data_IF_300544631774
#
_entry.id   IF_300544631774
#
_cell.length_a   1.000
_cell.length_b   1.000
_cell.length_c   1.000
_cell.angle_alpha   90.00
_cell.angle_beta   90.00
_cell.angle_gamma   90.00
#
_symmetry.space_group_name_H-M   'P 1'
#
loop_
_entity.id
_entity.type
_entity.pdbx_description
1 polymer ?
#
# COMPACT_ATOMS: atom_id res chain seq x y z
N UNK A 1 -37.87 36.17 -37.53
CA UNK A 1 -36.85 37.18 -36.97
C UNK A 1 -36.60 36.57 -35.63
N UNK A 2 -36.21 35.12 -35.12
CA UNK A 2 -34.95 34.80 -34.91
C UNK A 2 -34.51 34.37 -33.80
N UNK A 3 -34.33 34.18 -32.78
CA UNK A 3 -32.93 33.37 -32.09
C UNK A 3 -31.99 33.81 -31.87
N UNK A 4 -31.73 34.09 -30.19
CA UNK A 4 -30.84 32.68 -30.30
C UNK A 4 -31.71 32.46 -28.36
N UNK A 5 -31.44 31.03 -28.26
CA UNK A 5 -32.16 30.28 -26.75
C UNK A 5 -31.40 28.85 -26.48
N UNK A 6 -30.33 28.80 -26.41
CA UNK A 6 -29.56 27.35 -26.16
C UNK A 6 -28.50 27.53 -25.32
N UNK A 7 -27.55 26.94 -24.84
CA UNK A 7 -27.71 25.89 -23.92
C UNK A 7 -26.97 26.60 -22.49
N UNK A 8 -26.76 25.72 -21.58
CA UNK A 8 -26.76 24.22 -21.33
C UNK A 8 -26.21 23.91 -19.51
N UNK A 9 -27.29 23.05 -19.23
CA UNK A 9 -26.56 22.00 -18.41
C UNK A 9 -24.97 22.18 -17.19
N UNK A 10 -25.37 22.77 -16.04
CA UNK A 10 -23.91 22.29 -15.39
C UNK A 10 -25.04 21.10 -14.63
N UNK A 11 -23.61 20.38 -15.46
CA UNK A 11 -24.04 18.79 -14.69
C UNK A 11 -23.58 18.47 -13.40
N UNK A 12 -24.67 17.89 -13.13
CA UNK A 12 -24.63 17.09 -11.76
C UNK A 12 -23.66 16.14 -11.67
N UNK A 13 -22.19 16.86 -10.56
CA UNK A 13 -21.13 15.42 -11.19
C UNK A 13 -21.79 14.57 -9.89
N UNK A 14 -22.13 13.19 -10.06
CA UNK A 14 -23.19 12.23 -9.43
C UNK A 14 -21.70 11.46 -8.79
N UNK A 15 -21.41 12.33 -7.39
CA UNK A 15 -21.40 11.92 -6.29
C UNK A 15 -21.52 10.16 -6.01
N UNK A 16 -22.13 9.15 -7.17
CA UNK A 16 -22.55 7.85 -6.89
C UNK A 16 -20.94 6.74 -6.16
N UNK A 17 -21.58 6.56 -5.15
CA UNK A 17 -20.38 5.48 -4.92
C UNK A 17 -19.98 4.10 -5.65
N UNK A 18 -18.78 3.81 -5.66
CA UNK A 18 -18.96 2.88 -6.52
C UNK A 18 -18.62 1.58 -6.21
N UNK A 19 -20.07 0.81 -6.73
CA UNK A 19 -20.16 -0.18 -6.23
C UNK A 19 -19.24 -1.20 -6.28
N UNK A 20 -18.73 -1.54 -5.49
CA UNK A 20 -17.34 -2.01 -5.57
C UNK A 20 -17.20 -3.51 -6.40
N UNK A 21 -16.83 -4.06 -6.80
CA UNK A 21 -16.34 -4.95 -7.84
C UNK A 21 -15.68 -6.15 -7.06
N UNK A 22 -16.32 -7.26 -6.73
CA UNK A 22 -16.06 -8.38 -6.32
C UNK A 22 -14.87 -8.99 -7.42
N UNK A 23 -13.73 -9.61 -7.20
CA UNK A 23 -12.60 -10.28 -7.26
C UNK A 23 -12.00 -11.56 -6.70
N UNK A 24 -12.01 -13.02 -7.28
CA UNK A 24 -11.34 -13.37 -7.08
C UNK A 24 -9.89 -13.07 -7.21
N UNK A 25 -9.21 -13.19 -5.79
CA UNK A 25 -7.26 -13.13 -6.09
C UNK A 25 -6.82 -13.91 -5.68
N UNK A 26 -6.95 -15.03 -4.66
CA UNK A 26 -6.93 -16.25 -4.57
C UNK A 26 -7.79 -17.48 -4.48
N UNK A 27 -7.66 -18.63 -5.03
CA UNK A 27 -8.91 -19.75 -5.00
C UNK A 27 -9.58 -19.94 -3.60
N UNK A 28 -10.94 -19.12 -4.02
CA UNK A 28 -11.69 -19.31 -3.13
C UNK A 28 -11.65 -17.72 -2.08
N UNK A 29 -10.92 -16.85 -2.54
CA UNK A 29 -10.60 -15.94 -1.62
C UNK A 29 -10.56 -14.63 -2.35
N UNK A 30 -11.93 -13.81 -1.86
CA UNK A 30 -12.26 -13.08 -2.73
C UNK A 30 -12.26 -11.41 -2.23
N UNK A 31 -11.66 -10.25 -2.82
CA UNK A 31 -11.88 -8.85 -2.59
C UNK A 31 -12.69 -8.40 -3.34
N UNK A 32 -13.39 -6.88 -2.65
CA UNK A 32 -14.27 -5.83 -2.75
C UNK A 32 -13.00 -5.11 -3.82
N UNK A 33 -13.49 -4.55 -4.61
CA UNK A 33 -12.11 -3.55 -5.24
C UNK A 33 -12.88 -2.17 -5.35
N UNK A 34 -12.56 -1.29 -4.90
CA UNK A 34 -13.40 0.05 -4.70
C UNK A 34 -12.22 1.11 -5.74
N UNK A 35 -11.22 1.13 -6.61
CA UNK A 35 -10.42 1.70 -7.61
C UNK A 35 -10.95 1.77 -8.75
N UNK A 36 -10.46 2.32 -9.43
CA UNK A 36 -10.77 2.60 -11.00
C UNK A 36 -10.21 1.37 -11.63
N UNK A 37 -10.76 -0.05 -12.64
CA UNK A 37 -9.96 -1.22 -13.00
C UNK A 37 -9.32 -0.46 -14.13
N UNK A 38 -9.06 0.62 -14.54
CA UNK A 38 -7.96 1.47 -15.40
C UNK A 38 -6.31 1.12 -14.64
N UNK A 39 -6.53 1.27 -13.04
CA UNK A 39 -5.16 1.45 -12.67
C UNK A 39 -3.92 0.72 -12.58
N UNK A 40 -3.33 1.50 -12.80
CA UNK A 40 -1.62 0.86 -12.98
C UNK A 40 -0.89 1.11 -11.93
N UNK A 41 0.13 0.13 -11.61
CA UNK A 41 0.56 0.46 -10.24
C UNK A 41 2.48 -0.30 -11.33
N UNK A 42 3.46 0.09 -10.64
CA UNK A 42 4.95 -0.50 -11.07
C UNK A 42 5.79 0.23 -9.69
N UNK A 43 6.57 -0.45 -9.15
CA UNK A 43 7.39 -0.32 -8.50
C UNK A 43 8.58 0.32 -9.11
N UNK A 44 8.96 2.06 -9.04
CA UNK A 44 10.07 3.06 -9.37
C UNK A 44 11.30 2.90 -8.78
N UNK A 45 12.10 2.65 -8.88
CA UNK A 45 13.09 3.71 -8.56
C UNK A 45 13.33 4.50 -7.84
N UNK A 46 13.95 5.15 -6.36
CA UNK A 46 13.80 6.19 -5.80
C UNK A 46 12.72 6.73 -5.01
N UNK A 47 11.45 6.56 -5.85
CA UNK A 47 10.11 7.15 -4.95
C UNK A 47 10.02 6.94 -3.38
N UNK A 48 10.41 5.55 -3.17
CA UNK A 48 10.62 5.80 -1.57
C UNK A 48 9.95 5.90 -0.15
N UNK A 49 8.98 6.75 -0.32
CA UNK A 49 7.72 7.20 0.57
C UNK A 49 7.13 6.32 1.27
N UNK A 50 6.68 4.69 0.44
CA UNK A 50 6.48 3.63 1.47
C UNK A 50 7.23 3.69 3.09
N UNK A 51 8.30 4.00 2.59
CA UNK A 51 9.70 3.72 4.04
C UNK A 51 9.68 4.89 4.53
N UNK A 52 8.60 5.63 5.04
CA UNK A 52 8.44 6.74 5.62
C UNK A 52 7.91 7.12 6.63
N UNK A 53 7.10 5.74 6.86
CA UNK A 53 5.88 5.61 7.97
C UNK A 53 5.89 4.83 8.98
N UNK A 54 7.18 3.95 8.60
CA UNK A 54 7.36 2.48 9.07
C UNK A 54 6.41 1.54 9.34
N UNK A 55 6.85 0.21 9.42
CA UNK A 55 5.92 -0.69 8.82
C UNK A 55 5.45 -2.12 9.87
N UNK A 56 4.41 -1.72 9.92
CA UNK A 56 3.50 -2.99 10.97
C UNK A 56 3.70 -3.76 10.73
N UNK A 57 4.16 -4.58 11.66
CA UNK A 57 4.53 -5.95 11.19
C UNK A 57 3.12 -7.03 12.15
N UNK A 58 2.69 -8.10 11.17
CA UNK A 58 1.44 -8.93 12.12
C UNK A 58 2.23 -10.19 12.30
N UNK A 59 1.59 -11.19 13.03
CA UNK A 59 1.89 -11.97 13.73
C UNK A 59 3.30 -13.00 12.72
N UNK A 60 2.94 -13.25 11.60
CA UNK A 60 3.59 -14.11 10.48
C UNK A 60 4.72 -13.31 9.86
N UNK A 61 4.39 -12.12 9.82
CA UNK A 61 5.76 -10.79 9.32
C UNK A 61 6.85 -10.77 10.27
N UNK A 62 6.48 -11.42 11.73
CA UNK A 62 7.17 -11.44 12.61
C UNK A 62 7.92 -12.51 12.85
N UNK A 63 7.51 -13.64 12.40
CA UNK A 63 8.15 -14.85 12.22
C UNK A 63 8.96 -15.36 10.87
N UNK A 64 8.54 -14.52 10.51
CA UNK A 64 9.03 -14.58 8.86
C UNK A 64 10.33 -13.48 8.73
N UNK A 65 10.14 -12.41 9.76
CA UNK A 65 11.02 -11.67 9.69
C UNK A 65 12.11 -11.91 11.04
N UNK A 66 11.59 -13.37 11.65
CA UNK A 66 12.89 -13.88 12.68
C UNK A 66 13.99 -14.76 12.15
N UNK A 67 13.44 -15.60 10.93
CA UNK A 67 14.17 -16.09 10.02
C UNK A 67 15.63 -15.74 9.48
N UNK A 68 15.70 -14.17 9.03
CA UNK A 68 16.42 -13.38 8.48
C UNK A 68 16.91 -11.90 9.13
N UNK A 69 16.83 -11.87 10.32
CA UNK A 69 16.79 -10.82 11.20
C UNK A 69 16.36 -10.87 12.88
N UNK A 70 17.63 -10.02 13.63
CA UNK A 70 17.27 -10.16 14.70
C UNK A 70 16.33 -9.06 15.29
N UNK A 71 14.86 -9.90 15.32
CA UNK A 71 13.88 -9.11 15.91
C UNK A 71 14.15 -8.06 16.94
N UNK A 72 14.66 -7.86 17.99
CA UNK A 72 15.18 -7.43 18.90
C UNK A 72 15.64 -5.78 18.61
N UNK A 73 16.55 -6.25 17.54
CA UNK A 73 17.15 -4.60 16.91
C UNK A 73 16.32 -4.54 15.60
N UNK A 74 15.63 -5.32 15.12
CA UNK A 74 14.63 -5.06 13.76
C UNK A 74 13.52 -4.31 14.12
N UNK A 75 12.69 -4.32 15.44
CA UNK A 75 11.61 -4.29 15.29
C UNK A 75 11.55 -3.13 17.03
N UNK A 76 10.54 -2.20 16.69
CA UNK A 76 9.82 -1.81 18.30
C UNK A 76 8.29 -1.91 18.24
N UNK A 77 8.34 -1.40 19.90
CA UNK A 77 6.82 -1.69 20.44
C UNK A 77 5.88 -0.12 20.04
N UNK A 78 4.75 -0.16 19.51
CA UNK A 78 4.08 1.13 19.64
C UNK A 78 2.71 0.65 20.16
N UNK A 79 1.85 1.63 20.83
CA UNK A 79 0.84 0.53 21.27
C UNK A 79 0.38 -0.64 21.26
N UNK A 80 0.97 -1.47 21.32
CA UNK A 80 1.10 -2.97 21.77
C UNK A 80 1.27 -3.48 20.56
N UNK A 81 1.53 -3.02 19.33
CA UNK A 81 2.01 -3.29 17.94
C UNK A 81 3.51 -3.52 17.75
N UNK A 82 3.38 -4.49 16.94
CA UNK A 82 5.22 -4.14 16.57
C UNK A 82 5.76 -3.47 15.30
N UNK A 83 6.44 -2.98 14.90
CA UNK A 83 6.90 -2.19 14.10
C UNK A 83 8.37 -2.46 13.61
N UNK A 84 8.18 -2.15 12.30
CA UNK A 84 10.40 -1.87 11.95
C UNK A 84 10.06 -0.51 12.14
N UNK A 85 11.11 0.26 13.14
CA UNK A 85 11.19 1.57 13.38
C UNK A 85 12.18 2.09 11.96
N UNK A 86 11.50 3.41 12.25
CA UNK A 86 12.37 4.21 11.31
C UNK A 86 13.60 5.34 12.33
N UNK A 87 14.95 5.40 11.44
CA UNK A 87 15.63 5.41 12.26
C UNK A 87 16.19 6.70 11.37
N UNK A 88 16.69 7.48 12.20
CA UNK A 88 17.54 9.09 11.46
C UNK A 88 18.83 8.53 10.46
N UNK A 89 18.33 9.23 9.06
CA UNK A 89 19.48 8.86 8.02
C UNK A 89 20.52 9.93 8.11
N UNK A 90 21.48 9.81 7.52
CA UNK A 90 22.70 10.89 7.79
C UNK A 90 23.00 11.30 6.18
N UNK A 91 21.86 11.96 5.63
CA UNK A 91 21.67 12.05 4.40
C UNK A 91 20.45 12.51 4.39
N UNK A 92 19.81 13.41 3.11
CA UNK A 92 18.66 13.90 2.96
C UNK A 92 17.79 13.03 1.64
N UNK A 93 18.57 12.46 1.00
CA UNK A 93 17.78 11.79 -0.02
C UNK A 93 17.41 10.33 0.66
N UNK A 94 16.06 9.88 0.28
CA UNK A 94 15.29 8.94 0.31
C UNK A 94 14.88 8.63 1.96
N UNK A 95 14.86 10.13 2.60
CA UNK A 95 14.55 10.09 4.02
C UNK A 95 13.24 10.96 3.89
N UNK A 96 12.57 10.96 4.97
CA UNK A 96 11.46 12.13 5.20
C UNK A 96 12.10 13.21 5.74
N UNK A 97 10.77 14.42 5.86
CA UNK A 97 11.01 15.89 6.36
C UNK A 97 11.89 15.71 7.76
N UNK A 98 12.33 15.19 8.36
CA UNK A 98 12.71 14.59 9.68
C UNK A 98 13.84 13.89 9.56
N UNK A 99 14.00 13.65 8.46
CA UNK A 99 15.84 13.28 7.76
C UNK A 99 15.35 11.41 8.47
N UNK A 100 14.66 10.81 8.74
CA UNK A 100 14.05 9.53 9.14
C UNK A 100 13.86 8.56 7.98
N UNK A 101 13.79 6.99 7.97
CA UNK A 101 13.43 6.15 7.38
C UNK A 101 13.22 5.07 7.78
N UNK A 102 12.81 3.79 7.37
CA UNK A 102 12.59 2.70 7.56
C UNK A 102 14.08 2.28 7.82
N UNK A 103 14.20 1.54 9.06
CA UNK A 103 15.85 1.01 9.03
C UNK A 103 16.28 0.13 8.11
N UNK A 104 15.63 -0.66 7.27
CA UNK A 104 15.61 -1.33 5.81
C UNK A 104 15.91 -0.87 4.32
N UNK A 105 15.84 0.35 4.89
CA UNK A 105 16.04 1.49 3.16
C UNK A 105 17.08 1.58 3.22
N UNK A 106 17.80 1.16 2.27
CA UNK A 106 19.13 1.58 1.83
C UNK A 106 19.73 2.75 1.16
N UNK A 107 20.58 2.96 0.82
CA UNK A 107 21.56 4.39 0.23
C UNK A 107 20.87 4.39 -1.08
N UNK A 108 20.31 3.67 -2.30
CA UNK A 108 20.17 3.67 -3.56
C UNK A 108 18.39 3.17 -3.23
N UNK A 109 17.77 3.75 -2.43
CA UNK A 109 16.74 3.69 -2.43
C UNK A 109 15.81 2.32 -2.04
N UNK A 110 16.51 1.50 -2.60
CA UNK A 110 16.14 -0.02 -2.39
C UNK A 110 15.99 -0.76 -0.90
N UNK A 111 14.66 -1.63 -0.90
CA UNK A 111 14.92 -2.29 0.34
C UNK A 111 15.63 -3.54 0.66
N UNK A 112 16.47 -3.52 1.73
CA UNK A 112 17.51 -4.41 1.60
C UNK A 112 16.72 -6.01 2.12
N UNK A 113 15.72 -5.93 2.78
CA UNK A 113 14.81 -7.06 3.33
C UNK A 113 14.92 -8.16 1.64
N UNK A 114 14.12 -7.25 0.90
CA UNK A 114 13.79 -7.63 -0.45
C UNK A 114 15.18 -7.89 -1.64
N UNK A 115 15.97 -7.41 -1.33
CA UNK A 115 17.66 -7.30 -1.84
C UNK A 115 18.18 -8.77 -1.35
N UNK A 116 17.77 -8.95 0.15
CA UNK A 116 18.57 -10.10 0.19
C UNK A 116 17.94 -11.12 0.51
N UNK A 117 16.73 -11.12 0.85
CA UNK A 117 15.44 -12.43 0.99
C UNK A 117 14.52 -12.65 0.19
N UNK A 118 14.38 -11.67 -1.09
CA UNK A 118 12.95 -11.78 -1.84
C UNK A 118 11.86 -11.60 -1.20
N UNK A 119 12.03 -11.06 0.09
CA UNK A 119 11.05 -10.84 1.23
C UNK A 119 10.73 -9.63 1.54
N UNK A 120 9.54 -9.15 1.71
CA UNK A 120 8.67 -7.88 2.65
C UNK A 120 7.61 -8.50 3.58
N UNK A 121 7.18 -7.39 4.16
CA UNK A 121 6.51 -7.55 5.32
C UNK A 121 5.15 -7.28 4.53
N UNK A 122 4.22 -8.01 4.85
CA UNK A 122 2.32 -7.67 4.29
C UNK A 122 2.41 -6.18 3.88
N UNK A 123 2.41 -5.56 5.03
CA UNK A 123 2.10 -4.18 4.60
C UNK A 123 2.92 -3.67 3.64
N UNK A 124 4.06 -4.23 3.28
CA UNK A 124 4.81 -3.26 2.29
C UNK A 124 4.27 -3.92 0.83
N UNK A 125 4.09 -5.19 1.35
CA UNK A 125 3.48 -6.03 -0.17
C UNK A 125 2.16 -5.33 -0.62
N UNK A 126 1.53 -4.83 -0.37
CA UNK A 126 0.08 -4.43 -0.13
C UNK A 126 0.04 -2.73 -0.65
N UNK A 127 1.28 -1.96 -0.60
CA UNK A 127 1.45 -0.81 -1.22
C UNK A 127 1.11 -0.71 -3.03
N UNK A 128 0.80 -0.04 -3.14
CA UNK A 128 -0.04 1.20 -2.86
C UNK A 128 -1.60 1.01 -2.07
N UNK A 129 -2.19 -0.22 -2.44
CA UNK A 129 -3.31 -0.34 -1.96
C UNK A 129 -3.79 0.03 -0.34
N UNK A 130 -4.50 0.22 0.10
CA UNK A 130 -5.23 0.12 1.20
C UNK A 130 -6.37 -1.24 1.33
N UNK A 131 -6.09 -2.02 2.31
CA UNK A 131 -7.22 -2.87 2.69
C UNK A 131 -7.75 -2.47 4.00
N UNK A 132 -9.09 -2.90 3.91
CA UNK A 132 -9.99 -2.69 5.38
C UNK A 132 -11.05 -3.65 5.31
N UNK A 133 -12.11 -4.25 6.26
CA UNK A 133 -12.96 -5.24 5.87
C UNK A 133 -14.61 -3.90 6.29
N UNK A 134 -14.98 -4.76 5.48
CA UNK A 134 -16.30 -4.17 6.00
C UNK A 134 -17.00 -5.30 5.38
N UNK A 135 -18.51 -5.33 6.23
CA UNK A 135 -19.66 -6.78 6.38
C UNK A 135 -18.49 -7.55 6.06
N UNK A 136 -17.80 -7.66 6.62
CA UNK A 136 -16.84 -9.18 6.77
C UNK A 136 -16.37 -9.38 5.44
N UNK A 137 -16.24 -8.75 4.54
CA UNK A 137 -15.64 -8.41 3.26
C UNK A 137 -13.96 -7.76 3.34
N UNK A 138 -13.47 -8.41 2.05
CA UNK A 138 -11.67 -7.71 2.56
C UNK A 138 -12.24 -6.57 1.32
N UNK A 139 -12.03 -5.03 1.66
CA UNK A 139 -12.12 -3.98 0.84
C UNK A 139 -11.17 -3.67 0.48
N UNK A 140 -10.55 -3.25 -0.88
CA UNK A 140 -9.06 -2.79 -1.68
C UNK A 140 -9.54 -1.51 -2.24
N UNK A 141 -8.98 -0.07 -1.76
CA UNK A 141 -8.92 0.49 -2.59
C UNK A 141 -7.54 1.38 -2.84
N UNK A 142 -7.17 2.20 -2.95
CA UNK A 142 -5.93 2.71 -3.26
C UNK A 142 -5.63 3.86 -2.39
N UNK A 143 -4.78 3.96 -1.88
CA UNK A 143 -4.45 5.15 -0.49
C UNK A 143 -4.43 6.71 -1.47
N UNK A 144 -5.23 7.72 -0.58
CA UNK A 144 -5.32 8.69 -0.50
C UNK A 144 -3.98 9.34 -0.92
N UNK A 145 -3.09 9.12 -0.13
CA UNK A 145 -1.52 9.90 -0.32
C UNK A 145 -0.69 9.24 -1.31
N UNK A 146 -0.77 7.58 -1.22
CA UNK A 146 -0.39 7.35 -2.81
C UNK A 146 -0.64 7.60 -4.07
N UNK A 147 -2.10 8.15 -4.04
CA UNK A 147 -2.58 9.09 -5.33
C UNK A 147 -1.89 10.57 -5.10
N UNK A 148 -1.11 11.14 -4.06
CA UNK A 148 -0.45 12.37 -4.25
C UNK A 148 1.56 12.05 -4.32
N UNK A 149 1.94 10.88 -3.61
CA UNK A 149 3.09 11.02 -3.41
C UNK A 149 3.59 9.51 -4.07
N UNK A 150 2.96 8.72 -4.88
CA UNK A 150 3.17 7.38 -5.39
C UNK A 150 3.56 7.86 -6.65
N UNK A 151 4.70 7.98 -7.21
CA UNK A 151 5.49 8.01 -8.51
C UNK A 151 5.24 6.35 -9.03
N UNK A 152 5.37 5.22 -8.48
CA UNK A 152 4.75 4.64 -9.33
C UNK A 152 3.41 3.95 -10.04
N UNK A 153 2.31 5.17 -9.27
CA UNK A 153 0.95 5.25 -9.97
C UNK A 153 0.99 5.51 -11.33
N UNK A 154 0.04 4.75 -12.03
CA UNK A 154 -0.24 5.26 -13.53
C UNK A 154 0.70 5.12 -14.92
N UNK A 155 2.06 5.17 -14.20
CA UNK A 155 3.75 4.92 -15.26
C UNK A 155 3.38 3.73 -16.26
N UNK A 156 2.56 2.82 -15.89
CA UNK A 156 3.34 1.38 -16.43
C UNK A 156 1.99 0.79 -17.00
N UNK A 157 1.94 -0.19 -17.71
CA UNK A 157 0.24 -0.69 -18.68
C UNK A 157 0.19 -1.80 -17.56
N UNK A 158 1.04 -2.33 -16.00
CA UNK A 158 0.39 -3.07 -14.84
C UNK A 158 -0.78 -2.79 -14.64
N UNK A 159 -2.02 -3.63 -14.74
CA UNK A 159 -2.90 -2.81 -14.29
C UNK A 159 -3.24 -3.78 -12.97
N UNK A 160 -3.63 -2.85 -11.89
CA UNK A 160 -3.61 -3.28 -10.19
C UNK A 160 -4.61 -4.30 -9.83
N UNK A 161 -5.64 -4.50 -10.74
CA UNK A 161 -7.01 -4.98 -10.97
C UNK A 161 -6.34 -6.82 -11.93
N UNK A 162 -5.95 -6.89 -12.19
CA UNK A 162 -5.03 -7.78 -13.04
C UNK A 162 -4.26 -8.48 -12.39
N UNK A 163 -3.74 -8.37 -11.50
CA UNK A 163 -2.54 -8.31 -10.22
C UNK A 163 -2.86 -8.95 -8.93
N UNK A 164 -3.95 -8.43 -8.07
CA UNK A 164 -4.26 -8.41 -7.30
C UNK A 164 -3.72 -9.68 -6.24
N UNK A 165 -3.21 -10.42 -6.78
CA UNK A 165 -1.67 -11.87 -6.13
C UNK A 165 -1.33 -11.48 -5.26
N UNK A 166 -0.35 -10.78 -6.56
CA UNK A 166 0.88 -10.01 -6.34
C UNK A 166 0.97 -8.74 -5.23
N UNK A 167 0.31 -8.81 -4.63
CA UNK A 167 -0.10 -7.07 -4.17
C UNK A 167 -0.89 -8.00 -2.63
N UNK A 168 -1.57 -8.57 -2.35
CA UNK A 168 -2.37 -9.10 -1.67
C UNK A 168 -2.26 -10.41 -1.12
N UNK A 169 -1.34 -10.37 -0.56
CA UNK A 169 -1.28 -11.95 0.52
C UNK A 169 -1.93 -12.59 0.93
N UNK A 170 -1.85 -13.82 0.92
CA UNK A 170 -3.18 -14.94 1.55
C UNK A 170 -3.80 -14.55 2.64
N UNK A 171 -2.58 -14.17 4.13
CA UNK A 171 -2.59 -14.20 5.34
C UNK A 171 -3.50 -12.83 5.39
N UNK A 172 -3.63 -11.94 4.37
CA UNK A 172 -4.78 -11.14 4.76
C UNK A 172 -6.14 -11.70 5.25
N UNK A 173 -6.58 -12.87 4.65
CA UNK A 173 -7.96 -13.24 5.11
C UNK A 173 -7.93 -13.86 6.33
N UNK A 174 -6.75 -14.01 7.01
CA UNK A 174 -6.49 -15.23 8.03
C UNK A 174 -6.37 -14.06 9.46
N UNK A 175 -6.25 -12.82 9.10
CA UNK A 175 -5.98 -11.87 9.93
C UNK A 175 -7.56 -11.33 10.81
N UNK A 176 -7.14 -11.28 12.09
CA UNK A 176 -8.98 -10.57 12.69
C UNK A 176 -9.05 -8.87 12.57
N UNK A 177 -7.70 -8.40 12.27
CA UNK A 177 -7.98 -7.43 11.65
C UNK A 177 -6.45 -6.80 10.40
N UNK A 178 -7.14 -7.11 9.19
CA UNK A 178 -5.90 -6.51 8.01
C UNK A 178 -5.78 -5.46 7.86
N UNK A 179 -6.44 -4.14 8.88
CA UNK A 179 -6.31 -3.36 8.54
C UNK A 179 -4.96 -2.30 8.19
N UNK A 180 -4.42 -1.94 6.79
CA UNK A 180 -2.99 -1.37 6.51
C UNK A 180 -2.84 0.26 6.66
N UNK A 181 -4.03 0.72 7.54
CA UNK A 181 -3.57 2.24 7.33
C UNK A 181 -2.99 2.48 9.17
N UNK A 182 -2.86 1.91 9.85
CA UNK A 182 -1.96 2.02 11.39
C UNK A 182 -0.80 2.04 11.00
N UNK A 183 -0.48 3.70 11.14
CA UNK A 183 0.81 4.30 11.27
C UNK A 183 1.66 4.87 12.75
N UNK A 184 3.15 4.81 12.72
CA UNK A 184 4.09 4.59 13.68
C UNK A 184 3.96 6.10 14.41
#
# INVERSE_FOLDING_TARGET
MSADASPADGQDASDEPADGRRVEVHPGREAVVEFDPGRTFECVDSCTWCCHHGVLLYPDDLQELAACENLSEATTTHRGQRFVPRETRGRDDHADADGAACRFLEEDGRCGLHAEHDWKPTRCSVFPLAVAVEDGELHVSVREDAELHCEGLGVSERRLIDHLDAFLPETLWELDDPETRVAL
#
